data_IF_085203618829
#
_entry.id   IF_085203618829
#
_cell.length_a   1.000
_cell.length_b   1.000
_cell.length_c   1.000
_cell.angle_alpha   90.00
_cell.angle_beta   90.00
_cell.angle_gamma   90.00
#
_symmetry.space_group_name_H-M   'P 1'
#
loop_
_entity.id
_entity.type
_entity.pdbx_description
1 polymer ?
#
# COMPACT_ATOMS: atom_id res chain seq x y z
N UNK A 1 -0.51 18.91 -2.82
CA UNK A 1 -0.14 18.45 -1.44
C UNK A 1 0.47 17.25 -1.47
N UNK A 2 2.01 16.91 -1.30
CA UNK A 2 2.43 16.42 -1.20
C UNK A 2 2.40 15.08 0.28
N UNK A 3 1.82 13.88 0.19
CA UNK A 3 1.62 13.42 1.61
C UNK A 3 2.85 12.02 1.50
N UNK A 4 3.46 12.20 2.45
CA UNK A 4 4.59 11.06 3.22
C UNK A 4 3.96 10.17 3.96
N UNK A 5 4.08 8.80 4.71
CA UNK A 5 3.91 7.80 5.27
C UNK A 5 4.31 6.52 5.12
N UNK A 6 5.26 6.68 6.16
CA UNK A 6 5.94 5.48 6.46
C UNK A 6 5.61 4.83 7.41
N UNK A 7 4.75 3.57 7.60
CA UNK A 7 4.67 2.77 8.95
C UNK A 7 5.27 1.23 8.82
N UNK A 8 5.57 1.08 9.52
CA UNK A 8 6.48 -0.14 9.95
C UNK A 8 6.02 -0.96 11.03
N UNK A 9 5.43 -2.02 10.64
CA UNK A 9 4.72 -3.22 11.94
C UNK A 9 5.69 -4.46 12.43
N UNK A 10 6.50 -4.57 12.81
CA UNK A 10 7.16 -5.90 13.39
C UNK A 10 5.99 -7.34 13.93
N UNK A 11 5.54 -8.01 13.12
CA UNK A 11 4.59 -8.89 13.56
C UNK A 11 5.78 -10.55 14.31
N UNK A 12 5.23 -11.06 14.79
CA UNK A 12 6.59 -12.36 15.54
C UNK A 12 7.14 -13.24 14.12
N UNK A 13 6.64 -13.14 13.27
CA UNK A 13 7.71 -13.88 12.28
C UNK A 13 7.00 -13.24 10.71
N UNK A 14 7.14 -11.66 10.81
CA UNK A 14 7.27 -11.47 9.95
C UNK A 14 7.63 -9.61 9.86
N UNK A 15 8.46 -8.83 8.91
CA UNK A 15 7.96 -7.02 9.03
C UNK A 15 7.23 -7.07 8.25
N UNK A 16 6.44 -6.08 8.45
CA UNK A 16 5.65 -5.47 7.73
C UNK A 16 6.15 -3.65 6.88
N UNK A 17 6.49 -3.26 6.23
CA UNK A 17 6.52 -1.80 5.82
C UNK A 17 5.78 -1.49 4.83
N UNK A 18 4.96 -0.65 4.98
CA UNK A 18 4.01 0.30 3.70
C UNK A 18 4.76 1.16 4.25
N UNK A 19 4.71 1.90 2.86
CA UNK A 19 5.21 3.47 2.60
C UNK A 19 4.07 3.88 1.77
N UNK A 20 3.16 4.78 2.17
CA UNK A 20 2.15 5.74 1.29
C UNK A 20 3.12 6.83 0.85
N UNK A 21 3.28 7.22 -0.43
CA UNK A 21 3.53 8.56 -1.25
C UNK A 21 2.00 8.84 -2.16
N UNK A 22 1.82 9.90 -1.64
CA UNK A 22 0.95 10.69 -2.30
C UNK A 22 1.59 12.25 -3.38
N UNK A 23 1.71 11.57 -4.79
CA UNK A 23 1.68 12.91 -5.44
C UNK A 23 0.63 13.98 -5.80
N UNK A 24 0.42 14.53 -5.81
CA UNK A 24 -0.37 15.57 -5.75
C UNK A 24 -1.54 14.92 -7.31
N UNK A 25 -2.12 15.19 -7.03
CA UNK A 25 -3.40 14.77 -8.44
C UNK A 25 -2.61 13.41 -9.60
N UNK A 26 -1.38 12.50 -9.26
CA UNK A 26 -1.08 11.69 -9.73
C UNK A 26 -1.81 10.23 -9.21
N UNK A 27 -1.73 8.95 -10.27
CA UNK A 27 -2.28 7.45 -10.32
C UNK A 27 -2.10 7.24 -8.65
N UNK A 28 -2.68 6.27 -8.43
CA UNK A 28 -2.42 5.87 -6.87
C UNK A 28 -0.93 4.30 -7.38
N UNK A 29 0.37 4.75 -7.54
CA UNK A 29 1.26 3.97 -7.71
C UNK A 29 1.37 2.89 -6.27
N UNK A 30 0.87 1.89 -6.10
CA UNK A 30 0.66 0.99 -5.51
C UNK A 30 2.07 -0.32 -6.00
N UNK A 31 2.98 0.04 -5.17
CA UNK A 31 4.28 -1.05 -5.21
C UNK A 31 3.91 -1.91 -4.10
N UNK A 32 3.50 -3.43 -4.19
CA UNK A 32 3.48 -4.26 -3.25
C UNK A 32 4.86 -5.26 -3.21
N UNK A 33 5.94 -5.18 -2.17
CA UNK A 33 7.14 -6.09 -2.03
C UNK A 33 6.23 -7.47 -1.24
N UNK A 34 5.57 -8.63 -1.96
CA UNK A 34 5.52 -9.57 -1.39
C UNK A 34 6.48 -11.36 -1.53
N UNK A 35 6.58 -11.88 -0.41
CA UNK A 35 7.10 -13.23 -1.36
C UNK A 35 6.51 -14.31 -1.89
N UNK A 36 6.96 -14.95 -2.55
CA UNK A 36 6.49 -15.60 -3.48
C UNK A 36 5.05 -16.38 -3.15
N UNK A 37 5.12 -16.50 -1.60
CA UNK A 37 3.79 -17.83 -1.28
C UNK A 37 2.93 -16.68 -0.82
N UNK A 38 3.24 -15.49 -1.16
CA UNK A 38 2.01 -14.18 -1.12
C UNK A 38 1.48 -14.08 -2.29
N UNK A 39 1.91 -14.29 -3.52
CA UNK A 39 2.00 -13.55 -4.71
C UNK A 39 0.12 -13.69 -5.14
N UNK A 40 -0.57 -14.87 -4.58
CA UNK A 40 -1.72 -14.91 -5.12
C UNK A 40 -2.79 -13.92 -4.07
N UNK A 41 -2.45 -13.47 -2.78
CA UNK A 41 -2.69 -12.32 -1.89
C UNK A 41 -2.29 -10.75 -2.74
N UNK A 42 -1.47 -11.06 -3.72
CA UNK A 42 -1.28 -9.59 -4.29
C UNK A 42 -2.10 -9.27 -4.64
N UNK A 43 -2.97 -9.90 -5.58
CA UNK A 43 -3.94 -9.11 -6.39
C UNK A 43 -5.42 -8.85 -5.68
N UNK A 44 -5.67 -9.91 -4.14
CA UNK A 44 -6.81 -9.20 -3.39
C UNK A 44 -6.13 -7.79 -2.99
N UNK A 45 -5.05 -7.90 -2.00
CA UNK A 45 -4.65 -6.74 -1.51
C UNK A 45 -4.47 -4.89 -2.27
N UNK A 46 -4.19 -5.51 -3.62
CA UNK A 46 -4.26 -4.49 -4.66
C UNK A 46 -5.84 -3.95 -4.69
N UNK A 47 -6.54 -4.72 -5.08
CA UNK A 47 -7.87 -4.75 -5.54
C UNK A 47 -8.87 -3.95 -4.13
N UNK A 48 -8.43 -4.35 -2.76
CA UNK A 48 -8.95 -4.29 -1.53
C UNK A 48 -8.36 -2.54 -1.12
N UNK A 49 -7.13 -2.52 -1.40
CA UNK A 49 -6.29 -0.98 -1.61
C UNK A 49 -6.37 -0.21 -2.41
N UNK A 50 -7.62 -0.32 -3.73
CA UNK A 50 -7.97 0.43 -4.45
C UNK A 50 -9.40 0.76 -4.23
N UNK A 51 -10.00 0.05 -3.14
CA UNK A 51 -11.39 0.33 -2.86
C UNK A 51 -10.84 1.33 -1.48
N UNK A 52 -10.23 0.53 -0.80
CA UNK A 52 -10.25 1.87 0.32
C UNK A 52 -9.21 2.95 0.16
N UNK A 53 -8.54 2.65 -0.55
CA UNK A 53 -7.74 4.31 -1.09
C UNK A 53 -8.84 5.06 -1.75
N UNK A 54 -9.87 5.77 -1.85
CA UNK A 54 -11.17 6.29 -2.12
C UNK A 54 -9.68 7.93 -1.30
N UNK A 55 -10.45 8.44 -3.36
CA UNK A 55 -9.16 9.78 -3.11
C UNK A 55 -10.05 11.21 -2.56
N UNK A 56 -10.08 10.97 -1.00
CA UNK A 56 -11.26 12.25 -0.21
C UNK A 56 -10.60 13.27 -1.21
N UNK A 57 -12.21 13.87 -2.32
CA UNK A 57 -11.69 14.95 -2.72
C UNK A 57 -11.54 15.91 -1.93
N UNK A 58 -10.73 16.55 -2.01
CA UNK A 58 -10.15 17.92 -1.11
C UNK A 58 -9.27 18.72 -2.85
#
# INVERSE_FOLDING_TARGET
>A
MTGYGLAANDYSRAKYTVEIKSLNSKFLELSLKLPKSFSDKEFLLRNECSKQIERGKV
#
